data_IF_653784360882
#
_entry.id   IF_653784360882
#
_cell.length_a   1.000
_cell.length_b   1.000
_cell.length_c   1.000
_cell.angle_alpha   90.00
_cell.angle_beta   90.00
_cell.angle_gamma   90.00
#
_symmetry.space_group_name_H-M   'P 1'
#
loop_
_entity.id
_entity.type
_entity.pdbx_description
1 polymer ?
#
# COMPACT_ATOMS: atom_id res chain seq x y z
N UNK A 1 -20.48 30.31 24.45
CA UNK A 1 -21.29 28.93 23.69
C UNK A 1 -20.75 28.48 22.20
N UNK A 2 -20.14 27.11 22.19
CA UNK A 2 -19.09 26.72 21.26
C UNK A 2 -20.45 26.01 20.10
N UNK A 3 -20.50 26.79 19.04
CA UNK A 3 -21.31 25.74 18.09
C UNK A 3 -20.85 24.76 17.75
N UNK A 4 -21.98 23.42 18.21
CA UNK A 4 -21.27 22.17 17.29
C UNK A 4 -21.30 22.03 16.16
N UNK A 5 -19.83 21.41 15.37
CA UNK A 5 -20.03 20.99 13.82
C UNK A 5 -21.52 19.90 13.43
N UNK A 6 -21.62 20.41 12.73
CA UNK A 6 -23.11 19.42 12.15
C UNK A 6 -22.05 18.39 11.55
N UNK A 7 -22.72 17.46 12.19
CA UNK A 7 -22.72 15.83 12.29
C UNK A 7 -22.53 15.73 10.58
N UNK A 8 -21.82 14.67 9.85
CA UNK A 8 -21.41 14.19 8.80
C UNK A 8 -22.75 13.44 8.62
N UNK A 9 -23.53 13.48 7.30
CA UNK A 9 -24.50 12.89 7.42
C UNK A 9 -23.82 11.56 6.77
N UNK A 10 -24.06 10.34 6.95
CA UNK A 10 -23.67 9.04 6.54
C UNK A 10 -24.01 9.39 5.08
N UNK A 11 -23.17 8.77 3.88
CA UNK A 11 -23.47 9.06 2.78
C UNK A 11 -25.01 8.12 2.38
N UNK A 12 -26.12 8.57 2.04
CA UNK A 12 -27.27 7.73 1.54
C UNK A 12 -26.97 6.54 0.50
N UNK A 13 -26.56 5.15 0.73
CA UNK A 13 -26.59 4.00 -0.10
C UNK A 13 -27.70 4.29 -1.54
N UNK A 14 -26.78 4.36 -2.71
CA UNK A 14 -27.22 4.29 -3.96
C UNK A 14 -28.14 3.21 -4.32
N UNK A 15 -29.34 3.43 -5.07
CA UNK A 15 -30.03 2.42 -5.66
C UNK A 15 -29.29 1.85 -6.85
N UNK A 16 -29.74 0.25 -6.51
CA UNK A 16 -29.34 0.04 -7.64
C UNK A 16 -30.03 -0.11 -9.06
N UNK A 17 -29.03 0.23 -10.03
CA UNK A 17 -29.47 0.60 -11.75
C UNK A 17 -29.71 2.14 -12.15
N UNK A 18 -29.12 3.26 -10.56
CA UNK A 18 -28.83 4.90 -10.68
C UNK A 18 -27.74 5.04 -11.22
N UNK A 19 -26.69 4.16 -11.36
CA UNK A 19 -25.14 5.08 -12.22
C UNK A 19 -25.08 3.99 -13.22
N UNK A 20 -23.83 5.09 -14.06
CA UNK A 20 -23.10 4.35 -15.43
C UNK A 20 -23.63 4.14 -16.20
N UNK A 21 -23.26 4.13 -17.33
CA UNK A 21 -23.69 3.28 -18.44
C UNK A 21 -25.05 2.27 -19.20
N UNK A 22 -25.72 1.95 -19.40
CA UNK A 22 -26.63 1.51 -19.77
C UNK A 22 -25.69 -0.01 -20.84
N UNK A 23 -25.63 -1.03 -21.09
CA UNK A 23 -25.12 -2.05 -21.82
C UNK A 23 -25.05 -1.86 -23.51
N UNK A 24 -26.43 -1.10 -23.92
CA UNK A 24 -25.85 -0.69 -25.33
C UNK A 24 -25.03 0.62 -25.52
N UNK A 25 -25.02 1.65 -24.54
CA UNK A 25 -23.98 2.47 -24.60
C UNK A 25 -22.28 2.27 -24.17
N UNK A 26 -21.88 0.85 -23.63
CA UNK A 26 -20.91 0.16 -23.29
C UNK A 26 -19.99 -0.07 -24.82
N UNK A 27 -20.80 -0.18 -25.93
CA UNK A 27 -20.24 -1.16 -27.38
C UNK A 27 -19.91 0.23 -27.69
N UNK A 28 -18.33 0.11 -28.64
CA UNK A 28 -17.56 0.82 -29.11
C UNK A 28 -17.43 0.20 -30.33
N UNK A 29 -17.41 1.03 -31.17
CA UNK A 29 -16.71 0.95 -32.75
C UNK A 29 -15.51 1.08 -33.12
N UNK A 30 -14.41 2.22 -32.89
CA UNK A 30 -13.50 2.64 -32.72
C UNK A 30 -13.12 3.08 -31.37
N UNK A 31 -11.60 3.02 -31.13
CA UNK A 31 -11.02 3.54 -30.17
C UNK A 31 -10.43 5.28 -30.60
N UNK A 32 -10.61 6.36 -29.10
CA UNK A 32 -10.22 7.14 -29.53
C UNK A 32 -9.50 8.17 -28.53
N UNK A 33 -8.56 8.93 -29.04
CA UNK A 33 -7.45 9.72 -27.80
C UNK A 33 -6.71 8.67 -27.54
N UNK A 34 -6.22 8.12 -25.85
CA UNK A 34 -5.09 7.39 -25.34
C UNK A 34 -5.47 6.45 -25.66
N UNK A 35 -7.10 5.70 -25.93
CA UNK A 35 -7.58 4.70 -26.27
C UNK A 35 -6.86 4.06 -27.40
N UNK A 36 -6.75 4.67 -28.50
CA UNK A 36 -6.24 4.77 -29.60
C UNK A 36 -4.61 4.23 -30.00
N UNK A 37 -3.95 4.94 -28.80
CA UNK A 37 -2.60 5.11 -28.80
C UNK A 37 -2.21 4.12 -28.14
N UNK A 38 -2.75 3.49 -26.91
CA UNK A 38 -3.07 2.23 -26.25
C UNK A 38 -2.86 1.24 -27.56
N UNK A 39 -4.07 1.00 -28.37
CA UNK A 39 -4.19 -0.21 -29.37
C UNK A 39 -3.34 -0.17 -30.76
N UNK A 40 -2.48 1.44 -30.67
CA UNK A 40 -1.19 1.36 -31.41
C UNK A 40 -0.33 0.63 -30.80
N UNK A 41 -0.37 0.83 -29.40
CA UNK A 41 0.93 -0.08 -28.83
C UNK A 41 1.00 -1.75 -28.77
N UNK A 42 -0.31 -1.90 -29.02
CA UNK A 42 -0.73 -3.37 -29.04
C UNK A 42 -0.23 -3.47 -29.93
N UNK A 43 -0.43 -3.41 -31.44
CA UNK A 43 -0.08 -3.74 -32.50
C UNK A 43 1.32 -3.86 -32.50
N UNK A 44 1.76 -2.60 -32.05
CA UNK A 44 3.46 -2.53 -32.25
C UNK A 44 4.30 -3.34 -31.70
N UNK A 45 3.63 -4.02 -30.71
CA UNK A 45 4.26 -5.02 -29.83
C UNK A 45 4.36 -6.25 -30.43
N UNK A 46 3.13 -6.79 -31.22
CA UNK A 46 3.26 -7.67 -32.26
C UNK A 46 1.57 -8.10 -30.99
N UNK A 47 0.57 -7.83 -31.20
CA UNK A 47 -0.55 -8.37 -30.25
C UNK A 47 -1.24 -7.79 -30.86
N UNK A 48 -3.10 -8.11 -30.52
CA UNK A 48 -4.27 -7.95 -31.22
C UNK A 48 -4.97 -7.56 -30.33
N UNK A 49 -5.71 -6.55 -30.70
CA UNK A 49 -6.77 -5.77 -30.03
C UNK A 49 -8.20 -6.70 -30.48
N UNK A 50 -9.07 -7.37 -29.78
CA UNK A 50 -9.93 -8.31 -30.11
C UNK A 50 -11.31 -7.98 -30.06
N UNK A 51 -11.51 -6.65 -28.81
CA UNK A 51 -12.68 -6.09 -28.49
C UNK A 51 -12.56 -4.58 -27.92
N UNK A 52 -13.27 -3.90 -28.02
CA UNK A 52 -13.39 -2.23 -27.09
C UNK A 52 -14.87 -2.21 -27.28
N UNK A 53 -14.54 -1.68 -25.43
CA UNK A 53 -15.95 -0.86 -24.69
C UNK A 53 -15.26 -0.04 -24.24
N UNK A 54 -16.57 0.45 -23.18
CA UNK A 54 -16.77 1.64 -22.42
C UNK A 54 -16.95 0.71 -21.29
N UNK A 55 -16.22 0.77 -19.97
CA UNK A 55 -16.54 0.54 -18.80
C UNK A 55 -17.77 0.73 -18.43
N UNK A 56 -18.66 0.39 -17.73
CA UNK A 56 -20.16 0.70 -17.46
C UNK A 56 -20.03 1.47 -16.34
N UNK A 57 -18.86 2.26 -15.46
CA UNK A 57 -19.04 2.85 -14.06
C UNK A 57 -18.57 4.35 -15.17
N UNK A 58 -17.77 4.04 -15.18
CA UNK A 58 -16.97 5.73 -15.34
C UNK A 58 -17.06 5.87 -17.11
N UNK A 59 -17.47 4.97 -17.91
CA UNK A 59 -17.20 5.10 -19.18
C UNK A 59 -15.92 5.14 -19.59
N UNK A 60 -14.76 4.98 -19.19
CA UNK A 60 -13.64 4.92 -20.14
C UNK A 60 -13.58 3.88 -20.95
N UNK A 61 -12.51 4.22 -22.00
CA UNK A 61 -12.48 3.16 -23.01
C UNK A 61 -11.62 1.84 -22.45
N UNK A 62 -11.41 0.79 -22.75
CA UNK A 62 -11.18 -0.43 -22.33
C UNK A 62 -11.02 -1.00 -23.69
N UNK A 63 -9.88 -1.75 -23.91
CA UNK A 63 -9.30 -2.54 -24.78
C UNK A 63 -9.69 -4.41 -24.11
N UNK A 64 -9.71 -5.30 -24.84
CA UNK A 64 -9.83 -6.31 -24.51
C UNK A 64 -8.55 -6.79 -25.77
N UNK A 65 -7.58 -7.28 -25.23
CA UNK A 65 -6.34 -7.41 -25.92
C UNK A 65 -5.75 -9.16 -25.93
N UNK A 66 -5.19 -9.59 -27.12
CA UNK A 66 -3.90 -10.74 -26.64
C UNK A 66 -2.29 -10.18 -26.87
N UNK A 67 -1.99 -10.38 -25.77
CA UNK A 67 -0.74 -9.65 -25.79
C UNK A 67 0.61 -10.89 -25.89
N UNK A 68 1.65 -10.69 -26.91
CA UNK A 68 2.78 -11.29 -26.37
C UNK A 68 3.21 -11.72 -25.29
N UNK A 69 3.71 -12.59 -24.58
CA UNK A 69 3.62 -12.86 -22.71
C UNK A 69 4.63 -12.05 -22.63
N UNK A 70 6.43 -12.44 -23.90
CA UNK A 70 7.61 -11.56 -23.16
C UNK A 70 7.27 -9.80 -23.41
N UNK A 71 6.17 -9.61 -23.98
CA UNK A 71 5.80 -7.58 -23.46
C UNK A 71 5.33 -7.34 -22.40
N UNK A 72 4.37 -8.29 -21.82
CA UNK A 72 4.04 -8.03 -20.25
C UNK A 72 5.07 -8.44 -19.60
N UNK A 73 5.08 -7.42 -18.61
CA UNK A 73 5.65 -7.15 -17.36
C UNK A 73 5.28 -6.96 -15.55
N UNK A 74 5.16 -7.21 -14.69
CA UNK A 74 4.30 -7.04 -13.41
C UNK A 74 5.51 -5.49 -13.50
N UNK A 75 4.24 -5.02 -12.84
CA UNK A 75 4.75 -3.39 -12.26
C UNK A 75 6.19 -3.44 -11.44
N UNK A 76 7.00 -2.23 -11.49
CA UNK A 76 8.10 -2.31 -10.65
C UNK A 76 8.35 -2.50 -9.42
N UNK A 77 6.86 -2.26 -8.81
CA UNK A 77 6.52 -1.98 -7.37
C UNK A 77 5.96 -2.84 -6.62
N UNK A 78 5.68 -4.21 -7.52
CA UNK A 78 4.51 -4.74 -6.88
C UNK A 78 5.84 -6.38 -5.72
N UNK A 79 4.52 -6.35 -4.66
CA UNK A 79 5.35 -7.75 -4.32
C UNK A 79 6.13 -8.93 -5.02
N UNK A 80 7.06 -9.56 -4.14
CA UNK A 80 7.20 -11.02 -4.28
C UNK A 80 6.60 -11.58 -4.56
N UNK A 81 6.86 -12.76 -5.58
CA UNK A 81 5.65 -13.87 -5.82
C UNK A 81 5.98 -14.68 -5.03
N UNK A 82 4.71 -15.18 -4.43
CA UNK A 82 4.78 -16.73 -3.87
C UNK A 82 4.82 -17.84 -4.59
N UNK A 83 6.09 -18.50 -4.59
CA UNK A 83 6.56 -19.64 -5.51
C UNK A 83 5.32 -20.79 -5.05
N UNK A 84 4.42 -20.72 -4.41
CA UNK A 84 3.89 -22.07 -4.00
C UNK A 84 2.40 -21.50 -4.89
N UNK A 85 1.53 -20.08 -4.84
CA UNK A 85 0.67 -19.55 -5.43
C UNK A 85 0.87 -19.71 -6.90
N UNK A 86 1.68 -19.23 -7.31
CA UNK A 86 1.90 -19.29 -9.09
C UNK A 86 1.63 -20.51 -9.55
N UNK A 87 2.73 -21.51 -8.93
CA UNK A 87 2.67 -23.05 -9.12
C UNK A 87 1.09 -23.90 -9.15
N UNK A 88 0.61 -23.82 -7.98
CA UNK A 88 -0.53 -24.13 -7.80
C UNK A 88 -2.06 -24.00 -9.06
N UNK A 89 -1.53 -22.13 -9.37
CA UNK A 89 -2.35 -21.46 -10.65
C UNK A 89 -1.95 -22.44 -11.82
N UNK A 90 -0.64 -22.39 -12.10
CA UNK A 90 -0.21 -23.05 -13.35
C UNK A 90 -0.76 -24.59 -13.64
N UNK A 91 -0.96 -25.11 -12.45
CA UNK A 91 -1.90 -26.54 -12.32
C UNK A 91 -3.51 -26.34 -13.01
N UNK A 92 -3.83 -25.89 -11.79
CA UNK A 92 -5.18 -25.35 -12.67
C UNK A 92 -5.44 -25.09 -14.16
N UNK A 93 -4.76 -24.15 -14.22
CA UNK A 93 -4.90 -23.77 -15.88
C UNK A 93 -4.49 -24.70 -16.65
N UNK A 94 -3.80 -25.35 -16.13
CA UNK A 94 -3.45 -26.63 -17.11
C UNK A 94 -4.68 -27.44 -17.11
N UNK A 95 -5.24 -28.03 -16.41
CA UNK A 95 -6.04 -28.89 -16.18
C UNK A 95 -7.58 -28.79 -16.41
N UNK A 96 -7.75 -27.52 -16.33
CA UNK A 96 -8.87 -26.36 -17.21
C UNK A 96 -8.33 -26.40 -18.46
N UNK A 97 -7.74 -26.38 -19.36
CA UNK A 97 -7.21 -25.67 -20.34
C UNK A 97 -7.58 -24.54 -20.66
N UNK A 98 -7.84 -23.68 -20.10
CA UNK A 98 -8.61 -22.47 -20.15
C UNK A 98 -7.74 -21.28 -19.74
N UNK A 99 -7.27 -19.75 -20.04
CA UNK A 99 -7.25 -19.11 -18.88
C UNK A 99 -8.53 -18.14 -19.62
N UNK A 100 -9.37 -18.16 -18.31
CA UNK A 100 -10.53 -17.05 -18.43
C UNK A 100 -10.68 -15.82 -17.68
N UNK A 101 -9.33 -15.43 -16.64
CA UNK A 101 -9.37 -14.34 -16.42
C UNK A 101 -8.14 -13.59 -16.98
N UNK A 102 -8.36 -12.40 -17.49
CA UNK A 102 -7.44 -11.53 -18.18
C UNK A 102 -7.03 -11.01 -17.51
N UNK A 103 -5.41 -10.52 -17.62
CA UNK A 103 -4.68 -9.56 -16.68
C UNK A 103 -5.37 -8.27 -16.73
N UNK A 104 -5.04 -7.12 -15.86
CA UNK A 104 -4.69 -5.78 -16.18
C UNK A 104 -3.46 -5.67 -16.60
N UNK A 105 -3.67 -4.59 -17.48
CA UNK A 105 -2.28 -3.87 -18.23
C UNK A 105 -2.74 -2.51 -18.38
N UNK A 106 -1.04 -1.95 -18.08
CA UNK A 106 -1.42 -0.38 -19.11
C UNK A 106 -0.27 -0.21 -19.77
N UNK A 107 0.04 0.37 -20.74
CA UNK A 107 1.25 0.79 -21.51
C UNK A 107 2.36 1.57 -20.19
N UNK A 108 3.71 0.21 -20.71
CA UNK A 108 4.92 0.85 -20.04
C UNK A 108 5.68 1.90 -20.25
N UNK A 109 6.39 2.83 -19.52
CA UNK A 109 7.22 3.99 -20.16
C UNK A 109 7.97 3.80 -21.14
N UNK A 110 8.84 2.25 -21.28
CA UNK A 110 9.67 1.98 -22.48
C UNK A 110 9.13 1.28 -23.45
N UNK A 111 7.39 0.95 -23.55
CA UNK A 111 7.22 0.10 -24.16
C UNK A 111 6.44 -1.42 -23.68
N UNK A 112 5.77 -2.13 -24.55
CA UNK A 112 5.40 -3.03 -23.96
C UNK A 112 4.65 -2.77 -22.88
N UNK A 113 4.08 -3.45 -21.79
CA UNK A 113 2.61 -3.18 -20.90
C UNK A 113 3.29 -3.78 -19.17
N UNK A 114 3.00 -3.04 -18.51
CA UNK A 114 2.91 -3.65 -17.07
C UNK A 114 1.15 -4.18 -16.86
N UNK A 115 1.58 -4.89 -16.08
CA UNK A 115 0.18 -5.40 -14.83
C UNK A 115 0.38 -5.42 -13.72
N UNK A 116 -0.37 -4.66 -13.30
CA UNK A 116 -0.68 -4.10 -11.89
C UNK A 116 -1.39 -4.66 -10.80
N UNK A 117 -1.88 -5.67 -11.61
CA UNK A 117 -2.56 -6.78 -11.02
C UNK A 117 -3.00 -8.27 -12.05
N UNK A 118 -1.79 -9.06 -11.46
CA UNK A 118 -1.88 -10.08 -12.68
C UNK A 118 -0.30 -10.82 -12.52
N UNK A 119 0.75 -10.25 -12.00
CA UNK A 119 1.59 -11.22 -12.09
C UNK A 119 1.56 -12.72 -11.54
N UNK A 120 0.57 -13.21 -10.42
CA UNK A 120 0.72 -14.90 -10.80
C UNK A 120 0.32 -15.24 -11.76
N UNK A 121 -0.92 -14.52 -12.03
CA UNK A 121 -1.54 -15.35 -13.42
C UNK A 121 -0.18 -14.90 -14.55
N UNK A 122 0.22 -14.18 -14.65
CA UNK A 122 1.53 -14.02 -15.77
C UNK A 122 2.49 -14.80 -15.60
N UNK A 123 3.04 -15.81 -14.67
CA UNK A 123 4.13 -16.02 -14.22
C UNK A 123 3.14 -17.38 -14.57
N UNK A 124 2.31 -17.75 -14.26
CA UNK A 124 1.61 -19.51 -14.48
C UNK A 124 1.61 -19.25 -15.59
N UNK A 125 1.16 -18.46 -16.90
CA UNK A 125 1.32 -18.55 -18.29
C UNK A 125 2.50 -18.93 -18.70
N UNK A 126 3.74 -17.60 -18.53
CA UNK A 126 5.11 -17.87 -18.41
C UNK A 126 5.42 -19.52 -18.39
N UNK A 127 5.31 -20.02 -17.23
CA UNK A 127 5.30 -21.46 -16.65
C UNK A 127 4.41 -22.35 -17.19
N UNK A 128 3.54 -22.30 -18.15
CA UNK A 128 2.89 -23.30 -18.62
C UNK A 128 3.56 -22.88 -20.38
N UNK A 129 4.57 -21.99 -20.69
CA UNK A 129 5.08 -21.93 -22.07
C UNK A 129 4.13 -21.39 -22.85
N UNK A 130 3.00 -20.67 -22.10
CA UNK A 130 2.20 -19.83 -23.49
C UNK A 130 3.41 -18.82 -23.89
N UNK A 131 2.49 -18.37 -25.23
CA UNK A 131 2.82 -17.63 -26.11
C UNK A 131 2.50 -16.29 -26.45
N UNK A 132 1.16 -15.77 -25.50
CA UNK A 132 0.54 -14.84 -25.19
C UNK A 132 -0.28 -15.07 -24.10
N UNK A 133 -0.99 -14.22 -23.67
CA UNK A 133 -1.79 -13.90 -22.30
C UNK A 133 -2.73 -12.49 -22.54
N UNK A 134 -3.65 -13.09 -22.15
CA UNK A 134 -5.45 -12.45 -22.89
C UNK A 134 -5.36 -10.94 -21.48
N UNK A 135 -5.72 -9.75 -21.95
CA UNK A 135 -5.14 -8.43 -21.35
C UNK A 135 -6.52 -7.42 -21.21
N UNK A 136 -7.17 -6.99 -20.40
CA UNK A 136 -7.67 -6.13 -20.46
C UNK A 136 -6.99 -4.33 -20.30
N UNK A 137 -6.48 -3.70 -21.56
CA UNK A 137 -5.37 -3.02 -21.53
C UNK A 137 -6.09 -1.28 -21.45
N UNK A 138 -5.70 -0.74 -20.33
CA UNK A 138 -5.92 0.70 -19.53
C UNK A 138 -5.29 1.56 -20.12
N UNK A 139 -6.10 2.64 -21.15
CA UNK A 139 -4.63 3.59 -21.90
C UNK A 139 -4.36 4.70 -20.89
N UNK A 140 -5.23 4.89 -19.25
CA UNK A 140 -4.89 5.61 -18.12
C UNK A 140 -3.51 5.21 -17.72
N UNK A 141 -2.61 5.11 -17.70
CA UNK A 141 -1.33 4.91 -16.88
C UNK A 141 -1.42 4.79 -15.07
N UNK A 142 -2.39 5.59 -14.90
CA UNK A 142 -2.64 6.10 -13.46
C UNK A 142 -3.75 5.41 -12.78
N UNK A 143 -4.03 4.60 -13.54
CA UNK A 143 -4.91 3.38 -13.18
C UNK A 143 -4.17 2.01 -12.25
N UNK A 144 -2.75 1.93 -12.88
CA UNK A 144 -2.24 1.26 -12.44
C UNK A 144 -1.58 0.93 -10.93
N UNK A 145 -1.38 2.51 -10.63
CA UNK A 145 -1.00 3.13 -9.48
C UNK A 145 -3.05 3.07 -8.38
N UNK A 146 -3.65 3.04 -8.71
CA UNK A 146 -5.09 2.65 -8.37
C UNK A 146 -5.15 1.17 -7.78
N UNK A 147 -4.74 0.50 -9.13
CA UNK A 147 -5.19 -0.78 -8.62
C UNK A 147 -4.22 -1.52 -7.80
N UNK A 148 -3.06 -0.89 -7.64
CA UNK A 148 -1.89 -1.13 -6.47
C UNK A 148 -2.51 -1.18 -5.49
N UNK A 149 -2.49 0.34 -5.24
CA UNK A 149 -3.28 0.97 -3.84
C UNK A 149 -4.56 -0.05 -3.31
N UNK A 150 -5.35 -0.15 -4.29
CA UNK A 150 -6.53 -1.65 -3.32
C UNK A 150 -6.12 -2.83 -3.58
N UNK A 151 -5.10 -2.88 -4.04
CA UNK A 151 -4.48 -4.54 -3.56
C UNK A 151 -3.60 -4.67 -2.05
N UNK A 152 -3.23 -2.75 -1.67
CA UNK A 152 -2.92 -2.92 -0.39
C UNK A 152 -3.96 -2.83 0.97
N UNK A 153 -4.97 -2.79 0.41
CA UNK A 153 -6.39 -3.25 1.51
C UNK A 153 -6.68 -4.56 1.80
N UNK A 154 -5.34 -5.72 0.57
CA UNK A 154 -5.61 -7.00 1.39
C UNK A 154 -4.50 -7.82 1.41
N UNK A 155 -3.54 -6.69 2.17
CA UNK A 155 -2.23 -6.86 3.39
C UNK A 155 -2.36 -7.84 4.34
N UNK A 156 -1.97 -8.45 4.87
CA UNK A 156 -2.88 -9.40 6.15
C UNK A 156 -2.07 -8.95 7.17
N UNK A 157 -0.80 -8.13 6.94
CA UNK A 157 -0.46 -7.21 8.14
C UNK A 157 0.29 -6.05 7.76
N UNK A 158 0.76 -5.26 8.54
CA UNK A 158 1.12 -3.64 9.00
C UNK A 158 2.23 -3.63 8.43
N UNK A 159 3.28 -4.55 8.59
CA UNK A 159 4.48 -4.79 7.89
C UNK A 159 4.78 -4.69 6.14
N UNK A 160 3.73 -5.54 5.84
CA UNK A 160 2.86 -5.96 4.29
C UNK A 160 2.85 -4.62 3.46
N UNK A 161 1.87 -4.07 4.28
CA UNK A 161 0.90 -2.96 4.07
C UNK A 161 1.87 -1.94 3.71
N UNK A 162 2.84 -1.72 4.50
CA UNK A 162 3.97 -0.38 4.43
C UNK A 162 4.58 -0.28 3.72
N UNK A 163 5.15 -1.86 3.57
CA UNK A 163 6.32 -2.04 2.66
C UNK A 163 5.94 -1.83 0.87
N UNK A 164 4.66 -1.83 0.87
CA UNK A 164 3.66 -2.07 -0.39
C UNK A 164 3.78 -0.29 -0.69
N UNK A 165 3.44 0.09 -0.01
CA UNK A 165 2.65 2.11 0.55
C UNK A 165 4.25 2.24 -0.06
N UNK A 166 5.34 2.14 1.15
CA UNK A 166 6.55 2.78 0.52
C UNK A 166 7.37 2.23 -1.05
N UNK A 167 6.98 1.28 -1.60
CA UNK A 167 6.98 0.82 -3.17
C UNK A 167 6.36 1.75 -4.60
N UNK A 168 5.18 1.71 -3.63
CA UNK A 168 4.57 2.67 -4.54
C UNK A 168 4.41 4.13 -4.42
N UNK A 169 4.99 4.48 -3.51
CA UNK A 169 5.97 6.12 -3.48
C UNK A 169 6.91 6.35 -4.14
N UNK A 170 8.03 5.20 -3.94
CA UNK A 170 9.39 5.56 -4.50
C UNK A 170 9.14 5.84 -6.37
N UNK A 171 7.90 4.41 -6.65
CA UNK A 171 7.36 4.49 -8.20
C UNK A 171 6.75 5.81 -8.46
N UNK A 172 6.48 6.13 -7.54
CA UNK A 172 5.82 7.71 -8.22
C UNK A 172 6.48 8.66 -8.13
N UNK A 173 7.71 9.07 -7.09
CA UNK A 173 8.97 9.97 -6.96
C UNK A 173 9.59 9.44 -8.38
N UNK A 174 10.17 8.22 -8.69
CA UNK A 174 10.87 8.29 -9.58
C UNK A 174 9.49 8.54 -11.17
N UNK A 175 8.59 8.75 -11.29
CA UNK A 175 7.77 8.89 -12.28
C UNK A 175 7.49 10.33 -12.37
N UNK A 176 7.15 11.01 -11.26
CA UNK A 176 7.20 12.69 -11.15
C UNK A 176 7.03 13.22 -9.81
N UNK A 177 8.53 13.09 -9.31
CA UNK A 177 8.86 13.74 -7.58
C UNK A 177 8.22 15.28 -7.22
N UNK A 178 7.82 16.12 -8.57
CA UNK A 178 7.36 17.33 -8.47
C UNK A 178 5.71 17.64 -8.37
N UNK A 179 5.31 16.52 -7.88
CA UNK A 179 3.70 16.70 -7.85
C UNK A 179 3.63 16.84 -6.05
N UNK A 180 2.70 17.18 -5.64
CA UNK A 180 2.19 17.64 -4.31
C UNK A 180 1.55 16.12 -3.72
N UNK A 181 2.58 15.79 -2.73
CA UNK A 181 2.23 14.77 -1.75
C UNK A 181 0.26 14.28 -1.55
N UNK A 182 0.04 15.13 -1.27
CA UNK A 182 -1.77 15.47 -1.11
C UNK A 182 -1.99 14.75 -2.12
N UNK A 183 -1.76 15.07 -3.36
CA UNK A 183 -2.60 14.39 -4.56
C UNK A 183 -2.55 12.95 -4.46
N UNK A 184 -2.03 12.19 -3.78
CA UNK A 184 -1.59 10.73 -3.99
C UNK A 184 -2.40 10.50 -2.87
N UNK A 185 -3.18 11.13 -1.87
CA UNK A 185 -3.66 10.31 -0.62
C UNK A 185 -4.01 9.43 -0.65
N UNK A 186 -5.07 9.23 -1.55
CA UNK A 186 -5.95 8.14 -2.35
C UNK A 186 -4.85 6.73 -2.61
N UNK A 187 -3.78 7.02 -3.08
CA UNK A 187 -2.81 5.86 -3.04
C UNK A 187 -2.27 5.40 -2.24
N UNK A 188 -2.04 6.34 -1.97
CA UNK A 188 -0.93 6.05 -0.08
C UNK A 188 -1.43 5.64 1.21
N UNK A 189 -3.14 6.00 0.98
CA UNK A 189 -3.69 5.09 2.12
C UNK A 189 -3.82 6.11 3.35
N UNK A 190 -2.66 6.00 3.91
CA UNK A 190 -1.98 6.80 5.11
C UNK A 190 -0.46 7.36 5.46
N UNK A 191 0.13 8.43 5.35
CA UNK A 191 0.87 8.99 5.42
C UNK A 191 1.94 7.94 6.39
N UNK A 192 1.31 7.83 7.66
CA UNK A 192 1.97 6.46 8.81
C UNK A 192 2.67 5.48 8.31
N UNK A 193 2.15 4.88 6.79
CA UNK A 193 2.64 3.74 6.35
C UNK A 193 4.11 3.99 5.39
N UNK A 194 4.25 5.16 4.87
CA UNK A 194 5.04 5.71 4.47
C UNK A 194 6.26 5.58 5.06
N UNK A 195 6.32 6.40 6.48
CA UNK A 195 7.40 6.23 7.39
C UNK A 195 7.46 4.92 7.76
N UNK A 196 6.26 4.24 8.15
CA UNK A 196 6.83 2.96 8.59
C UNK A 196 7.27 1.93 8.07
N UNK A 197 7.15 2.17 6.34
CA UNK A 197 7.92 1.74 5.33
C UNK A 197 9.18 1.59 5.25
N UNK A 198 9.79 2.72 5.22
CA UNK A 198 11.04 3.35 5.35
C UNK A 198 11.55 2.51 6.62
N UNK A 199 10.98 2.59 7.87
CA UNK A 199 11.53 1.71 8.95
C UNK A 199 11.64 0.37 8.93
N UNK A 200 10.92 -0.17 7.94
CA UNK A 200 10.67 -1.91 7.67
C UNK A 200 11.87 -2.01 6.31
N UNK A 201 12.06 -1.35 5.44
CA UNK A 201 13.47 -1.13 4.75
C UNK A 201 14.67 -1.45 5.31
N UNK A 202 14.92 -0.72 6.29
CA UNK A 202 15.91 -0.78 6.92
C UNK A 202 16.13 -1.92 8.39
N UNK A 203 14.98 -1.82 8.63
CA UNK A 203 15.22 -3.22 9.53
C UNK A 203 13.77 -3.82 9.83
N UNK A 204 14.20 -5.29 9.23
CA UNK A 204 13.62 -5.70 8.95
C UNK A 204 12.27 -6.89 9.83
N UNK A 205 12.99 -6.86 10.73
CA UNK A 205 12.61 -7.20 12.74
C UNK A 205 11.90 -5.64 13.10
N UNK A 206 11.42 -4.54 12.47
CA UNK A 206 10.77 -3.57 13.61
C UNK A 206 9.49 -3.83 14.02
N UNK A 207 9.41 -3.81 15.24
CA UNK A 207 8.44 -3.37 15.46
C UNK A 207 7.16 -2.72 15.74
N UNK A 208 6.89 -2.03 14.07
CA UNK A 208 5.86 -1.02 14.01
C UNK A 208 4.59 -1.07 14.69
N UNK A 209 3.85 -2.38 15.12
CA UNK A 209 2.91 -2.00 15.35
C UNK A 209 2.82 -0.90 16.95
N UNK A 210 3.61 -1.06 17.54
CA UNK A 210 3.59 -0.11 18.74
C UNK A 210 3.77 1.02 18.58
N UNK A 211 4.39 1.56 17.51
CA UNK A 211 4.70 2.87 16.90
C UNK A 211 3.49 3.35 15.80
N UNK A 212 2.82 2.65 15.42
CA UNK A 212 1.41 2.73 14.23
C UNK A 212 0.61 3.60 14.88
N UNK A 213 0.12 3.46 15.97
CA UNK A 213 -0.94 4.87 16.55
C UNK A 213 -0.74 6.30 16.24
N UNK A 214 0.65 6.35 16.98
CA UNK A 214 1.68 7.69 17.39
C UNK A 214 1.59 8.40 16.20
N UNK A 215 2.11 7.36 15.29
CA UNK A 215 1.96 7.75 13.27
C UNK A 215 0.89 8.72 12.64
N UNK A 216 -0.03 7.70 13.09
CA UNK A 216 -1.44 7.60 12.53
C UNK A 216 -2.02 9.12 12.94
N UNK A 217 -1.71 9.49 14.10
CA UNK A 217 -2.56 10.44 14.79
C UNK A 217 -1.68 11.53 14.36
N UNK A 218 -0.55 11.57 14.38
CA UNK A 218 0.76 13.16 13.76
C UNK A 218 1.13 12.93 12.54
N UNK A 219 0.93 12.24 11.65
CA UNK A 219 1.38 12.42 10.22
C UNK A 219 0.29 12.81 9.82
N UNK A 220 0.07 13.36 8.53
CA UNK A 220 -0.84 13.68 7.21
C UNK A 220 0.18 14.07 5.90
N UNK A 221 -0.48 13.58 4.68
CA UNK A 221 0.27 14.28 3.98
C UNK A 221 0.29 15.57 3.51
N UNK A 222 1.16 15.57 2.93
CA UNK A 222 1.62 17.39 2.50
C UNK A 222 1.25 17.77 1.52
N UNK A 223 1.20 18.78 1.41
CA UNK A 223 1.47 20.03 -0.17
C UNK A 223 2.73 20.18 -0.82
N UNK A 224 3.69 19.55 -0.30
CA UNK A 224 4.91 19.31 -0.74
C UNK A 224 5.06 18.70 -1.52
N UNK A 225 6.11 18.87 -2.75
CA UNK A 225 6.56 17.66 -3.70
C UNK A 225 6.78 16.15 -2.88
N UNK A 226 6.54 15.47 -3.88
CA UNK A 226 6.60 13.84 -3.38
C UNK A 226 8.70 14.14 -3.23
N UNK A 227 9.12 13.84 -4.00
CA UNK A 227 10.68 14.34 -3.26
C UNK A 227 10.88 14.75 -2.27
N UNK A 228 10.60 15.64 -2.02
CA UNK A 228 10.86 16.31 -0.85
C UNK A 228 10.29 15.85 0.69
N UNK A 229 9.02 15.44 0.56
CA UNK A 229 8.40 14.70 1.35
C UNK A 229 8.83 13.65 1.55
N UNK A 230 9.24 12.81 0.74
CA UNK A 230 9.79 11.83 0.99
C UNK A 230 11.21 11.60 1.99
N UNK A 231 11.80 12.66 1.73
CA UNK A 231 12.51 12.85 2.80
C UNK A 231 12.74 12.80 3.89
N UNK A 232 11.42 13.74 4.24
CA UNK A 232 10.70 14.27 5.64
C UNK A 232 10.23 12.86 6.27
N UNK A 233 9.45 12.36 5.62
CA UNK A 233 9.76 10.90 5.78
C UNK A 233 10.69 9.68 6.38
N UNK A 234 11.90 10.05 5.61
CA UNK A 234 13.25 9.22 5.88
C UNK A 234 13.91 9.75 7.06
N UNK A 235 13.21 11.33 7.33
CA UNK A 235 14.32 11.78 8.35
C UNK A 235 13.42 11.36 10.04
N UNK A 236 12.16 11.29 9.66
CA UNK A 236 11.19 10.71 10.92
C UNK A 236 11.08 9.31 10.99
N UNK A 237 11.56 8.68 10.58
CA UNK A 237 12.03 7.11 9.66
C UNK A 237 13.12 6.80 11.13
N UNK A 238 13.93 7.82 10.48
CA UNK A 238 15.32 7.72 11.04
C UNK A 238 14.97 7.87 12.89
N UNK A 239 14.06 8.90 13.10
CA UNK A 239 14.04 9.38 14.75
C UNK A 239 13.21 8.37 15.53
N UNK A 240 12.02 7.46 14.57
CA UNK A 240 11.68 6.74 15.25
C UNK A 240 11.92 5.41 15.48
N UNK A 241 13.34 4.77 14.67
CA UNK A 241 14.33 3.49 14.72
C UNK A 241 15.08 4.00 16.00
N UNK A 242 15.94 5.21 16.16
CA UNK A 242 16.27 5.63 17.15
C UNK A 242 16.23 5.54 18.62
N UNK A 243 14.38 6.02 18.25
CA UNK A 243 13.63 5.20 19.72
C UNK A 243 13.73 3.95 19.90
N UNK A 244 13.39 3.60 19.41
CA UNK A 244 12.93 1.88 18.96
C UNK A 244 14.50 0.81 19.41
N UNK A 245 15.55 1.83 19.25
CA UNK A 245 16.89 0.79 19.72
C UNK A 245 16.79 0.92 21.09
N UNK A 246 16.26 1.98 21.64
CA UNK A 246 16.01 2.85 23.16
C UNK A 246 15.08 1.33 24.26
N UNK A 247 14.09 1.57 23.19
CA UNK A 247 12.77 0.70 23.69
C UNK A 247 13.38 -0.84 23.35
N UNK A 248 14.44 -1.38 22.77
CA UNK A 248 14.23 -2.74 22.24
C UNK A 248 15.25 -3.14 24.01
N UNK A 249 16.59 -1.91 24.51
CA UNK A 249 17.07 -2.27 25.47
C UNK A 249 16.50 -2.28 26.52
N UNK A 250 15.10 -1.49 26.96
CA UNK A 250 14.08 -1.56 27.60
C UNK A 250 13.15 -2.70 27.84
N UNK A 251 12.99 -3.22 26.86
CA UNK A 251 12.07 -4.49 26.71
C UNK A 251 13.07 -5.49 27.15
N UNK A 252 14.06 -5.72 26.75
CA UNK A 252 15.52 -7.05 26.79
C UNK A 252 15.36 -7.54 28.65
N UNK A 253 16.15 -5.69 28.92
CA UNK A 253 15.78 -5.75 30.42
C UNK A 253 14.48 -6.08 31.02
N UNK A 254 13.65 -6.47 30.99
CA UNK A 254 11.95 -6.76 31.55
C UNK A 254 12.25 -8.14 31.04
N UNK A 255 12.43 -8.56 30.06
CA UNK A 255 12.60 -9.72 29.92
C UNK A 255 13.57 -10.65 30.76
N UNK A 256 14.65 -10.28 30.94
CA UNK A 256 16.00 -10.84 31.98
C UNK A 256 15.27 -10.87 33.17
N UNK A 257 14.44 -9.83 33.63
CA UNK A 257 13.35 -9.87 35.40
C UNK A 257 12.47 -11.08 35.43
N UNK A 258 12.42 -12.05 34.19
CA UNK A 258 11.05 -12.86 34.07
C UNK A 258 9.89 -11.98 33.82
N UNK A 259 9.92 -11.02 33.17
CA UNK A 259 8.50 -10.27 32.49
C UNK A 259 8.29 -10.07 31.10
N UNK A 260 7.72 -11.42 30.80
CA UNK A 260 7.60 -12.15 29.36
C UNK A 260 6.30 -11.62 29.12
N UNK A 261 5.97 -11.10 27.74
CA UNK A 261 4.18 -11.15 27.28
C UNK A 261 4.65 -10.34 25.68
N UNK A 262 3.83 -11.27 25.31
CA UNK A 262 3.76 -10.55 23.42
C UNK A 262 3.56 -9.24 23.27
N UNK A 263 3.52 -8.35 24.45
CA UNK A 263 2.85 -6.85 24.00
C UNK A 263 4.04 -6.13 25.08
N UNK A 264 5.04 -6.58 25.17
CA UNK A 264 6.06 -5.68 26.56
C UNK A 264 6.53 -4.59 25.47
N UNK A 265 6.72 -4.30 24.27
CA UNK A 265 7.23 -3.06 23.04
C UNK A 265 5.92 -2.14 22.75
N UNK A 266 4.81 -2.64 23.28
CA UNK A 266 3.45 -1.66 22.97
C UNK A 266 2.85 -1.16 24.37
N UNK A 267 3.38 -2.26 25.36
CA UNK A 267 3.31 -1.55 26.97
C UNK A 267 4.29 -0.27 27.23
N UNK A 268 6.00 -0.68 26.74
CA UNK A 268 6.98 0.42 27.27
C UNK A 268 6.34 1.58 26.28
N UNK A 269 6.48 1.20 24.90
CA UNK A 269 5.67 2.68 24.09
C UNK A 269 4.55 3.25 24.49
N UNK A 270 3.89 2.51 24.98
CA UNK A 270 2.50 3.35 25.33
C UNK A 270 2.75 4.04 26.57
N UNK A 271 3.60 3.43 27.86
CA UNK A 271 4.04 4.34 29.37
C UNK A 271 4.55 5.62 28.59
N UNK A 272 5.10 6.07 27.91
CA UNK A 272 6.64 7.10 27.25
C UNK A 272 5.65 7.67 26.38
N UNK A 273 4.27 7.25 25.81
CA UNK A 273 3.74 8.39 24.88
C UNK A 273 2.96 9.14 25.22
N UNK A 274 3.05 10.92 25.13
CA UNK A 274 2.49 11.84 25.99
C UNK A 274 0.99 11.93 25.03
N UNK A 275 0.68 11.78 24.60
CA UNK A 275 -0.36 12.00 23.67
C UNK A 275 -1.55 11.16 24.55
N UNK A 276 -1.69 10.61 25.28
CA UNK A 276 -2.10 10.21 26.03
C UNK A 276 -3.02 10.89 26.78
N UNK A 277 -2.60 12.13 27.18
CA UNK A 277 -2.75 13.15 27.95
C UNK A 277 -2.91 14.39 27.28
N UNK A 278 -2.98 14.67 25.92
CA UNK A 278 -3.33 15.69 25.22
C UNK A 278 -4.32 15.48 24.15
N UNK A 279 -5.85 16.48 24.71
CA UNK A 279 -6.97 16.60 24.11
C UNK A 279 -6.95 18.02 23.40
N UNK A 280 -6.76 17.61 22.11
CA UNK A 280 -7.24 18.57 21.09
C UNK A 280 -5.61 18.39 20.13
N UNK A 281 -5.41 19.75 19.25
CA UNK A 281 -4.33 19.56 18.32
C UNK A 281 -2.95 19.02 19.05
N UNK A 282 -2.32 17.77 18.71
CA UNK A 282 -1.11 17.38 18.51
C UNK A 282 -0.21 18.30 18.53
N UNK A 283 1.11 17.83 19.07
CA UNK A 283 2.53 18.86 18.77
C UNK A 283 3.32 17.90 17.46
N UNK A 284 4.28 18.70 16.55
CA UNK A 284 4.49 17.82 15.11
C UNK A 284 5.42 16.18 16.10
N UNK A 285 5.60 15.72 15.37
CA UNK A 285 5.98 14.45 15.51
C UNK A 285 7.41 14.79 16.15
N UNK A 286 8.34 15.24 15.36
CA UNK A 286 10.03 15.31 16.27
C UNK A 286 9.84 16.00 18.00
N UNK A 287 8.74 16.63 18.04
CA UNK A 287 8.39 17.39 19.57
C UNK A 287 7.75 15.73 20.20
N UNK A 288 7.25 14.71 19.92
CA UNK A 288 6.35 14.12 20.66
C UNK A 288 7.44 13.03 20.59
N UNK A 289 8.19 12.36 19.78
CA UNK A 289 9.35 11.74 19.74
C UNK A 289 10.31 11.90 20.99
N UNK A 290 10.49 13.35 20.19
CA UNK A 290 12.26 13.95 21.81
C UNK A 290 11.25 13.64 23.41
N UNK A 291 9.98 14.03 22.96
CA UNK A 291 9.45 13.77 24.76
C UNK A 291 9.74 12.06 25.29
N UNK A 292 8.93 11.50 23.92
CA UNK A 292 9.46 9.99 24.46
C UNK A 292 10.60 9.30 24.76
N UNK A 293 11.39 9.95 24.19
CA UNK A 293 12.91 9.34 24.29
C UNK A 293 13.27 10.03 25.81
N UNK A 294 12.82 11.52 26.44
CA UNK A 294 13.47 12.02 27.64
C UNK A 294 12.43 11.37 28.47
N UNK A 295 11.30 10.88 28.60
CA UNK A 295 10.74 9.80 29.33
C UNK A 295 10.73 8.48 29.35
N UNK A 296 11.78 8.03 28.58
CA UNK A 296 12.15 6.72 28.42
C UNK A 296 13.90 6.74 29.11
N UNK A 297 14.26 7.80 29.32
CA UNK A 297 15.34 8.02 29.50
C UNK A 297 15.52 7.69 31.33
N UNK A 298 14.15 8.02 31.62
CA UNK A 298 13.54 8.14 33.09
C UNK A 298 13.15 7.19 33.22
N UNK A 299 12.88 6.32 32.58
CA UNK A 299 11.74 4.76 32.96
C UNK A 299 12.15 4.13 33.96
N UNK A 300 11.88 4.02 35.04
CA UNK A 300 12.46 2.91 36.03
C UNK A 300 11.90 1.55 35.97
N UNK A 301 12.86 0.47 35.02
CA UNK A 301 12.34 -0.60 35.18
C UNK A 301 11.91 -2.02 36.42
N UNK A 302 12.51 -1.18 37.64
CA UNK A 302 12.67 -1.79 39.01
C UNK A 302 11.51 -1.74 39.11
N UNK A 303 10.53 -1.08 38.89
CA UNK A 303 8.66 -0.35 40.02
C UNK A 303 7.62 -1.26 39.00
N UNK A 304 8.62 -2.10 37.62
CA UNK A 304 7.39 -2.59 37.02
C UNK A 304 6.72 -4.18 37.45
N UNK A 305 5.52 -4.22 37.61
CA UNK A 305 5.53 -5.70 38.10
C UNK A 305 4.27 -6.13 36.83
N UNK A 306 4.36 -7.94 37.54
CA UNK A 306 3.47 -8.66 36.19
C UNK A 306 2.15 -7.64 36.29
N UNK A 307 1.14 -7.44 37.56
CA UNK A 307 0.16 -6.80 37.18
C UNK A 307 0.10 -5.98 36.39
N UNK A 308 1.44 -5.03 36.17
CA UNK A 308 1.48 -3.58 35.13
C UNK A 308 0.80 -4.20 33.58
N UNK A 309 1.48 -5.39 33.39
CA UNK A 309 1.66 -6.13 31.79
C UNK A 309 -0.07 -6.77 31.64
N UNK A 310 -0.79 -7.12 32.77
CA UNK A 310 -1.76 -7.64 32.78
C UNK A 310 -3.26 -7.22 31.58
N UNK A 311 -2.94 -5.54 31.82
CA UNK A 311 -3.69 -4.58 31.16
C UNK A 311 -3.16 -4.33 29.90
N UNK A 312 -2.08 -4.65 29.34
CA UNK A 312 -1.24 -4.46 28.46
C UNK A 312 -1.84 -4.89 26.88
N UNK A 313 -3.06 -3.79 26.43
CA UNK A 313 -3.25 -4.13 25.24
C UNK A 313 -2.88 -3.32 24.03
N UNK A 314 -2.14 -4.21 22.54
CA UNK A 314 -2.10 -3.27 21.87
C UNK A 314 -1.47 -4.64 20.71
N UNK A 315 -1.27 -4.32 19.47
CA UNK A 315 -0.63 -5.32 18.60
C UNK A 315 0.54 -6.48 19.24
N UNK A 316 0.53 -7.59 18.94
CA UNK A 316 1.45 -8.19 19.65
C UNK A 316 3.11 -7.54 18.80
N UNK A 317 4.16 -8.04 19.73
CA UNK A 317 5.67 -7.66 19.03
C UNK A 317 5.57 -8.59 18.06
N UNK A 318 5.91 -8.13 16.76
CA UNK A 318 6.26 -8.89 15.32
C UNK A 318 7.33 -9.78 15.32
N UNK A 319 7.91 -10.50 16.92
CA UNK A 319 8.64 -11.50 16.77
C UNK A 319 8.63 -12.71 16.99
N UNK A 320 7.41 -13.46 16.43
CA UNK A 320 7.33 -14.92 15.78
C UNK A 320 7.68 -15.09 14.27
#
# INVERSE_FOLDING_TARGET
>A
MAKRAPARRRPRKAKPGTKGLDPAECKLEQSEGSAAEAAEAVEEAGGCVVGLYKEPLGGHQTLLAVLPIDKVEPTPFQRDLSDAHHKRLADVISKTGRFLDPVITVVAPGGGFWTPNGRHRLEAMRRLGAKSITALVVAEREVAWQILALNTEKAHNLKERSLEVIRIYRGLVDEDGSRPESGFAFYLDQAALVTLGVCYERVARFGGGAYYPILRRLEAFSDEPLRSALKQHEKRASLVLELEEKVAAVVRKLKERGLVTPYLRSFVVGRINPLRWIKGDAPPLEDVLKTMRDRLAKFNIENIKPQDLAGAAGPPDDET
#
